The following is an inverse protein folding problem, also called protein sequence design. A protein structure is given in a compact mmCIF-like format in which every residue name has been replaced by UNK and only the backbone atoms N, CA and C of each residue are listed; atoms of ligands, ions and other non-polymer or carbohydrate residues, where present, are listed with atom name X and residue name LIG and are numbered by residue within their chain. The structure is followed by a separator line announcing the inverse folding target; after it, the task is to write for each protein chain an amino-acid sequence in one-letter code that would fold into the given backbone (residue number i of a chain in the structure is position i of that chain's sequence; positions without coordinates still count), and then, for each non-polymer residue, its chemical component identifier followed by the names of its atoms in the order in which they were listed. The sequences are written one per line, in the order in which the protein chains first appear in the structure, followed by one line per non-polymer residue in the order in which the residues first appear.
data_IF_423155444230
#
_entry.id   IF_423155444230
#
_cell.length_a   1.000
_cell.length_b   1.000
_cell.length_c   1.000
_cell.angle_alpha   90.00
_cell.angle_beta   90.00
_cell.angle_gamma   90.00
#
_symmetry.space_group_name_H-M   'P 1'
#
loop_
_entity.id
_entity.type
_entity.pdbx_description
1 polymer ?
#
# COMPACT_ATOMS: atom_id res chain seq x y z
N UNK A 1 6.80 -19.15 2.82
CA UNK A 1 7.13 -18.04 2.51
C UNK A 1 8.29 -17.36 2.60
N UNK A 2 9.19 -17.39 2.24
CA UNK A 2 10.93 -16.60 2.83
C UNK A 2 10.93 -15.24 1.77
N UNK A 3 11.07 -14.55 2.38
CA UNK A 3 11.35 -12.73 1.60
C UNK A 3 12.33 -12.57 1.90
N UNK A 4 12.99 -11.35 1.44
CA UNK A 4 14.28 -10.66 1.93
C UNK A 4 14.26 -9.44 3.17
N UNK A 5 15.30 -10.00 3.84
CA UNK A 5 15.50 -9.15 5.44
C UNK A 5 15.03 -7.76 4.86
N UNK A 6 14.42 -6.79 5.35
CA UNK A 6 14.44 -5.61 5.35
C UNK A 6 14.79 -5.02 6.51
N UNK A 7 16.08 -5.04 7.06
CA UNK A 7 16.49 -4.25 8.26
C UNK A 7 16.09 -2.86 8.67
N UNK A 8 15.36 -1.57 7.91
CA UNK A 8 15.01 -0.76 8.26
C UNK A 8 13.55 -0.51 9.16
N UNK A 9 13.13 -2.22 8.71
CA UNK A 9 11.75 -2.15 9.43
C UNK A 9 10.46 -1.83 8.34
N UNK A 10 9.34 -1.24 9.22
CA UNK A 10 8.17 -0.41 8.36
C UNK A 10 8.22 0.70 8.21
N UNK A 11 7.32 1.24 7.47
CA UNK A 11 6.73 2.85 7.51
C UNK A 11 6.50 3.48 8.72
N UNK A 12 5.65 2.74 9.49
CA UNK A 12 5.50 3.69 10.63
C UNK A 12 6.48 3.94 12.03
N UNK A 13 8.01 3.33 11.65
CA UNK A 13 9.23 3.58 12.38
C UNK A 13 9.49 5.15 11.97
N UNK A 14 9.16 5.64 10.67
CA UNK A 14 9.74 6.82 9.86
C UNK A 14 8.77 7.91 9.60
N UNK A 15 8.17 8.32 10.18
CA UNK A 15 6.83 8.95 10.46
C UNK A 15 7.14 10.20 10.74
N UNK A 16 8.78 10.13 11.34
CA UNK A 16 8.74 11.71 11.59
C UNK A 16 10.63 12.01 11.00
N UNK A 17 10.59 10.98 10.04
CA UNK A 17 11.89 11.60 9.11
C UNK A 17 11.90 12.96 7.77
N UNK A 18 13.04 13.65 7.73
CA UNK A 18 12.83 14.55 6.29
C UNK A 18 12.69 13.47 5.22
N UNK A 19 13.12 12.67 4.80
CA UNK A 19 12.79 11.55 3.71
C UNK A 19 11.44 10.97 3.30
N UNK A 20 10.42 12.00 3.93
CA UNK A 20 9.07 11.39 3.67
C UNK A 20 8.85 11.63 2.66
N UNK A 21 9.35 12.39 1.32
CA UNK A 21 8.68 12.68 -0.06
C UNK A 21 9.35 11.85 -0.65
N UNK A 22 10.78 11.25 -0.76
CA UNK A 22 11.62 10.00 -1.42
C UNK A 22 10.62 9.00 -1.11
N UNK A 23 9.98 8.64 0.85
CA UNK A 23 9.55 7.75 0.77
C UNK A 23 8.09 7.41 0.25
N UNK A 24 7.20 8.65 -0.11
CA UNK A 24 5.90 8.56 -0.81
C UNK A 24 6.42 8.67 -2.06
N UNK A 25 7.08 9.29 -3.25
CA UNK A 25 7.49 9.06 -4.42
C UNK A 25 7.41 7.64 -4.88
N UNK A 26 8.57 6.82 -4.00
CA UNK A 26 9.03 4.91 -3.87
C UNK A 26 7.69 4.25 -3.97
N UNK A 27 6.78 4.54 -2.89
CA UNK A 27 5.37 4.14 -2.83
C UNK A 27 4.58 4.32 -4.39
N UNK A 28 4.59 5.41 -4.75
CA UNK A 28 3.74 5.88 -6.18
C UNK A 28 4.47 4.96 -6.87
N UNK A 29 6.28 5.02 -6.80
CA UNK A 29 6.45 4.08 -8.63
C UNK A 29 6.12 2.74 -7.83
N UNK A 30 6.37 1.92 -6.85
CA UNK A 30 5.71 0.65 -6.80
C UNK A 30 4.22 0.53 -7.75
N UNK A 31 3.21 1.24 -7.23
CA UNK A 31 2.16 1.24 -7.57
C UNK A 31 1.90 1.42 -8.95
N UNK A 32 2.77 2.56 -9.91
CA UNK A 32 2.57 2.67 -11.00
C UNK A 32 3.10 1.23 -11.53
N UNK A 33 4.18 0.89 -11.15
CA UNK A 33 4.07 -0.81 -11.66
C UNK A 33 3.52 -1.59 -11.46
N UNK A 34 3.02 -1.91 -10.32
CA UNK A 34 1.74 -2.77 -10.18
C UNK A 34 0.90 -2.89 -11.16
N UNK A 35 0.35 -1.69 -11.27
CA UNK A 35 -1.33 -1.18 -12.18
C UNK A 35 -0.84 -1.59 -13.57
N UNK A 36 0.80 -0.98 -13.99
CA UNK A 36 1.17 -1.09 -15.32
C UNK A 36 1.45 -2.21 -15.69
N UNK A 37 1.32 -3.35 -14.86
CA UNK A 37 1.49 -4.81 -15.44
C UNK A 37 0.35 -5.29 -16.28
N UNK A 38 0.60 -6.18 -17.48
CA UNK A 38 -0.17 -6.38 -18.34
C UNK A 38 -1.30 -7.12 -18.07
N UNK A 39 -1.23 -7.87 -16.75
CA UNK A 39 -2.61 -7.89 -15.67
C UNK A 39 -2.33 -7.01 -14.64
N UNK A 40 -2.97 -5.78 -14.63
CA UNK A 40 -2.80 -4.85 -13.49
C UNK A 40 -2.89 -5.66 -12.18
N UNK A 41 -2.54 -5.43 -10.94
CA UNK A 41 -2.41 -6.15 -9.59
C UNK A 41 -2.90 -5.13 -8.72
N UNK A 42 -3.93 -5.29 -8.10
CA UNK A 42 -4.23 -4.42 -6.99
C UNK A 42 -4.37 -4.98 -5.52
N UNK A 43 -3.80 -4.08 -4.99
CA UNK A 43 -3.20 -4.51 -3.31
C UNK A 43 -4.08 -5.18 -2.53
N UNK A 44 -5.02 -3.97 -2.59
CA UNK A 44 -6.34 -4.26 -1.50
C UNK A 44 -5.92 -3.71 -0.20
N UNK A 45 -4.60 -4.33 0.84
CA UNK A 45 -4.58 -4.26 2.02
C UNK A 45 -3.46 -3.53 2.24
N UNK A 46 -3.05 -2.18 1.72
CA UNK A 46 -1.81 -1.10 1.72
C UNK A 46 -2.45 -0.73 3.26
N UNK A 47 -1.35 -0.36 3.76
CA UNK A 47 -1.14 0.05 5.23
C UNK A 47 0.11 0.07 5.45
N UNK A 48 0.49 1.17 6.32
CA UNK A 48 2.57 1.33 6.53
C UNK A 48 3.23 0.14 7.09
N UNK A 49 2.16 -0.72 7.72
CA UNK A 49 2.97 -1.72 8.04
C UNK A 49 3.48 -3.24 7.37
N UNK A 50 2.59 -2.95 6.02
CA UNK A 50 2.87 -3.50 4.48
C UNK A 50 4.19 -2.65 3.82
N UNK A 51 4.53 -1.99 4.15
CA UNK A 51 5.45 -1.21 3.46
C UNK A 51 6.61 -1.48 4.20
N UNK A 52 7.67 -1.67 3.67
CA UNK A 52 8.93 -2.40 4.51
C UNK A 52 10.02 -1.12 3.81
N UNK A 53 10.84 -0.83 4.12
CA UNK A 53 12.34 0.32 4.09
C UNK A 53 13.30 -0.87 3.70
N UNK A 54 14.13 -0.35 2.11
CA UNK A 54 15.28 -0.97 2.63
C UNK A 54 16.59 0.13 3.25
N UNK A 55 17.79 -0.29 3.43
CA UNK A 55 19.21 0.41 3.95
C UNK A 55 19.07 1.82 3.31
N UNK A 56 18.82 1.81 1.77
CA UNK A 56 18.47 2.90 1.72
C UNK A 56 17.18 3.97 1.67
N UNK A 57 16.57 3.51 2.44
CA UNK A 57 15.24 4.15 3.15
C UNK A 57 14.10 3.89 1.22
N UNK A 58 14.22 3.19 0.38
CA UNK A 58 13.60 2.70 -0.89
C UNK A 58 12.15 1.80 -0.02
N UNK A 59 11.21 2.62 -0.30
CA UNK A 59 10.09 1.30 -0.21
C UNK A 59 9.52 0.07 -0.55
N UNK A 60 9.49 -0.54 -0.09
CA UNK A 60 9.23 -2.12 -0.88
C UNK A 60 7.91 -2.35 -0.03
N UNK A 61 6.70 -2.86 -1.25
CA UNK A 61 5.45 -3.58 -0.72
C UNK A 61 6.10 -5.03 -0.23
N UNK A 62 4.99 -5.28 0.47
CA UNK A 62 5.05 -7.06 1.15
C UNK A 62 3.44 -6.89 1.35
N UNK A 63 3.14 -8.34 1.93
CA UNK A 63 1.66 -8.92 2.15
C UNK A 63 1.16 -9.20 0.73
N UNK A 64 1.19 -9.68 0.00
CA UNK A 64 0.13 -10.04 -1.25
C UNK A 64 -1.12 -10.44 -1.00
N UNK A 65 -1.18 -11.23 0.13
CA UNK A 65 -1.76 -12.11 0.57
C UNK A 65 -3.51 -12.00 -0.09
N UNK A 66 -3.98 -10.93 -0.28
CA UNK A 66 -5.20 -10.53 -0.87
C UNK A 66 -5.60 -9.77 -1.94
N UNK A 67 -4.49 -9.47 -2.83
CA UNK A 67 -4.26 -9.32 -3.97
C UNK A 67 -4.70 -9.95 -5.07
N UNK A 68 -5.21 -8.94 -6.14
CA UNK A 68 -6.25 -9.78 -6.99
C UNK A 68 -5.61 -9.32 -8.33
N UNK A 69 -5.69 -9.58 -9.56
CA UNK A 69 -5.43 -9.25 -10.94
C UNK A 69 -6.90 -8.39 -11.23
N UNK A 70 -6.92 -7.59 -11.92
CA UNK A 70 -8.06 -6.91 -12.63
C UNK A 70 -9.32 -7.73 -13.13
N UNK A 71 -8.86 -9.09 -13.31
CA UNK A 71 -9.70 -10.01 -14.31
C UNK A 71 -10.88 -10.96 -12.58
N UNK A 72 -10.34 -10.65 -11.65
CA UNK A 72 -10.89 -11.56 -10.24
C UNK A 72 -11.92 -10.65 -9.95
N UNK A 73 -12.77 -9.98 -10.42
CA UNK A 73 -13.39 -8.50 -9.53
C UNK A 73 -14.27 -9.05 -8.52
N UNK A 74 -14.49 -10.48 -8.17
CA UNK A 74 -15.28 -11.26 -7.59
C UNK A 74 -15.81 -10.79 -5.89
N UNK A 75 -16.90 -10.84 -5.41
CA UNK A 75 -17.02 -9.94 -4.41
C UNK A 75 -16.61 -11.08 -3.32
N UNK A 76 -15.25 -10.21 -2.40
CA UNK A 76 -15.09 -10.43 -1.59
C UNK A 76 -15.28 -9.22 -0.33
N UNK A 77 -16.79 -8.69 -0.24
CA UNK A 77 -16.68 -7.27 0.90
C UNK A 77 -15.59 -7.98 2.07
N UNK A 78 -15.38 -6.84 3.04
CA UNK A 78 -15.04 -7.25 3.86
C UNK A 78 -13.58 -7.36 4.64
N UNK A 79 -12.58 -7.16 3.18
CA UNK A 79 -11.00 -7.66 3.51
C UNK A 79 -10.39 -6.18 2.96
N UNK A 80 -9.32 -5.70 4.18
CA UNK A 80 -8.44 -4.57 3.94
C UNK A 80 -8.77 -4.67 5.93
N UNK A 81 -8.26 -3.48 5.91
CA UNK A 81 -7.75 -2.72 7.25
C UNK A 81 -8.95 -1.28 7.26
N UNK A 82 -10.03 -1.28 7.91
CA UNK A 82 -10.85 -0.43 7.95
C UNK A 82 -10.82 1.12 7.92
N UNK A 83 -9.15 1.54 8.42
CA UNK A 83 -8.67 3.09 8.77
C UNK A 83 -7.76 3.49 6.99
N UNK A 84 -7.33 2.11 6.24
CA UNK A 84 -6.62 2.78 5.06
C UNK A 84 -7.19 1.97 4.08
N UNK A 85 -8.09 1.29 3.86
CA UNK A 85 -8.98 0.98 3.09
C UNK A 85 -10.16 1.56 2.33
N UNK A 86 -10.47 1.71 1.40
CA UNK A 86 -11.41 2.73 -0.02
C UNK A 86 -12.52 2.17 0.46
N UNK A 87 -14.06 2.89 0.84
CA UNK A 87 -14.98 2.47 1.38
C UNK A 87 -15.44 1.28 -0.02
N UNK A 88 -15.22 1.51 -1.48
CA UNK A 88 -16.18 0.61 -2.03
C UNK A 88 -15.74 -0.92 -1.62
N UNK A 89 -14.23 -1.11 -1.73
CA UNK A 89 -13.36 -1.93 -1.19
C UNK A 89 -14.13 -2.70 0.19
N UNK A 90 -14.45 -2.18 1.06
CA UNK A 90 -15.29 -2.20 2.47
C UNK A 90 -16.61 -2.67 1.90
N UNK A 91 -17.23 -1.98 1.66
CA UNK A 91 -18.92 -2.37 1.09
C UNK A 91 -18.58 -4.10 0.00
N UNK A 92 -17.63 -4.04 -0.21
CA UNK A 92 -17.67 -5.62 -1.15
C UNK A 92 -18.17 -4.79 -2.32
N UNK A 93 -17.86 -3.90 -2.80
CA UNK A 93 -18.53 -2.98 -4.45
C UNK A 93 -17.65 -3.43 -5.40
N UNK A 94 -17.32 -3.30 -6.69
CA UNK A 94 -16.52 -2.86 -7.51
C UNK A 94 -15.58 -2.25 -7.47
N UNK A 95 -14.43 -2.65 -6.68
CA UNK A 95 -13.39 -1.84 -6.98
C UNK A 95 -12.07 -2.08 -7.93
N UNK A 96 -11.21 -1.00 -8.00
CA UNK A 96 -10.25 -0.96 -8.89
C UNK A 96 -8.77 -0.46 -8.75
N UNK A 97 -8.17 -0.24 -10.03
CA UNK A 97 -7.27 -0.05 -8.95
C UNK A 97 -7.07 1.77 -8.25
N UNK A 98 -8.49 2.33 -8.30
CA UNK A 98 -8.44 3.43 -7.34
C UNK A 98 -8.43 3.18 -6.04
N UNK A 99 -8.99 2.07 -5.52
CA UNK A 99 -8.73 1.69 -4.38
C UNK A 99 -7.29 1.82 -3.30
N UNK A 100 -6.76 1.56 -4.56
CA UNK A 100 -4.68 1.34 -3.94
C UNK A 100 -4.30 2.87 -3.43
N UNK A 101 -5.11 3.67 -4.80
CA UNK A 101 -4.95 5.30 -5.16
C UNK A 101 -5.24 6.30 -3.65
N UNK A 102 -6.55 5.27 -2.95
CA UNK A 102 -7.10 6.21 -1.92
C UNK A 102 -6.21 5.60 -0.37
N UNK A 103 -5.85 4.36 -0.73
CA UNK A 103 -5.40 3.86 0.55
C UNK A 103 -3.35 4.35 0.56
N UNK A 104 -3.20 5.07 -0.65
CA UNK A 104 -2.34 5.66 -1.23
C UNK A 104 -1.98 7.01 -0.04
N UNK A 105 -3.28 7.99 -0.66
CA UNK A 105 -3.63 8.85 -0.60
C UNK A 105 -3.91 9.46 1.59
N UNK A 106 -4.46 8.33 2.32
CA UNK A 106 -4.41 8.09 3.53
C UNK A 106 -2.61 8.31 4.23
N UNK A 107 -2.12 6.99 3.50
CA UNK A 107 -0.59 7.04 3.76
C UNK A 107 0.45 7.72 3.76
N UNK A 108 0.23 8.54 2.65
CA UNK A 108 0.77 10.36 2.25
C UNK A 108 0.36 10.91 3.35
N UNK A 109 -0.83 11.33 3.73
CA UNK A 109 -1.63 12.14 4.55
C UNK A 109 -1.28 12.43 5.57
N UNK A 110 -0.69 10.92 6.43
CA UNK A 110 -0.62 10.21 7.56
C UNK A 110 0.84 10.09 7.49
N UNK A 111 2.04 9.92 6.68
CA UNK A 111 3.19 10.64 6.53
C UNK A 111 3.59 11.67 6.97
N UNK A 112 3.10 12.46 6.11
CA UNK A 112 3.65 13.82 6.09
C UNK A 112 3.18 14.95 7.21
N UNK A 113 2.14 14.48 7.46
CA UNK A 113 1.55 15.13 8.82
C UNK A 113 2.51 14.63 10.36
N UNK A 114 2.93 13.40 9.88
CA UNK A 114 3.76 12.53 10.83
C UNK A 114 2.82 12.10 12.46
N UNK A 115 1.24 12.30 12.00
CA UNK A 115 0.00 11.70 12.76
C UNK A 115 -0.17 10.86 12.19
N UNK A 116 0.07 9.17 13.13
CA UNK A 116 -0.94 8.35 12.83
C UNK A 116 -1.92 7.65 13.65
N UNK A 117 -3.18 7.05 13.69
CA UNK A 117 -4.13 7.08 13.96
C UNK A 117 -4.14 5.67 14.15
#
# INVERSE_FOLDING_TARGET
MALEYLPMGNLQRYLKSKDKFYIALGIAQAFEYLHGCSSPIIHRDLKSSNILLTNELKPKLIDFGVSRGKVDFTMTGGIGTPYWTAPEVLEGKRYSEQADTYSFGVISSATLLGVYR
#
